data_IF_696632889772
#
_entry.id   IF_696632889772
#
_cell.length_a   1.000
_cell.length_b   1.000
_cell.length_c   1.000
_cell.angle_alpha   90.00
_cell.angle_beta   90.00
_cell.angle_gamma   90.00
#
_symmetry.space_group_name_H-M   'P 1'
#
loop_
_entity.id
_entity.type
_entity.pdbx_description
1 polymer ?
#
# COMPACT_ATOMS: atom_id res chain seq x y z
N UNK A 1 0.41 7.61 -40.80
CA UNK A 1 1.07 7.10 -39.74
C UNK A 1 1.21 7.43 -38.76
N UNK A 2 -0.02 7.79 -37.85
CA UNK A 2 0.03 8.95 -36.35
C UNK A 2 -0.36 7.78 -35.37
N UNK A 3 -0.82 6.62 -35.72
CA UNK A 3 -1.33 6.06 -34.05
C UNK A 3 -0.53 4.98 -33.12
N UNK A 4 0.66 4.95 -34.15
CA UNK A 4 1.76 4.31 -33.11
C UNK A 4 2.49 4.83 -32.66
N UNK A 5 2.94 6.47 -32.73
CA UNK A 5 4.01 7.22 -31.42
C UNK A 5 2.77 7.63 -29.86
N UNK A 6 1.43 7.82 -30.40
CA UNK A 6 0.84 8.03 -28.99
C UNK A 6 0.41 6.89 -28.06
N UNK A 7 0.58 5.22 -28.53
CA UNK A 7 0.49 4.55 -27.76
C UNK A 7 2.22 3.94 -27.02
N UNK A 8 3.04 4.44 -27.96
CA UNK A 8 4.33 4.09 -27.48
C UNK A 8 4.37 5.78 -26.49
N UNK A 9 4.27 6.64 -26.46
CA UNK A 9 4.26 7.93 -25.52
C UNK A 9 3.81 7.96 -24.32
N UNK A 10 2.13 7.23 -23.91
CA UNK A 10 1.74 6.97 -23.25
C UNK A 10 2.14 5.23 -22.02
N UNK A 11 2.86 4.52 -23.04
CA UNK A 11 3.24 3.15 -22.16
C UNK A 11 4.82 3.76 -21.48
N UNK A 12 5.26 4.76 -21.85
CA UNK A 12 6.64 5.66 -21.32
C UNK A 12 6.20 6.16 -20.42
N UNK A 13 5.03 6.99 -20.19
CA UNK A 13 4.64 7.59 -19.21
C UNK A 13 4.25 6.81 -18.07
N UNK A 14 3.20 5.77 -18.53
CA UNK A 14 3.00 4.73 -17.50
C UNK A 14 4.09 3.70 -16.81
N UNK A 15 5.73 4.09 -17.77
CA UNK A 15 7.13 3.34 -17.71
C UNK A 15 7.46 4.27 -16.16
N UNK A 16 7.60 5.37 -16.61
CA UNK A 16 8.12 6.08 -15.72
C UNK A 16 7.59 6.39 -14.42
N UNK A 17 5.98 7.12 -14.44
CA UNK A 17 5.21 6.99 -13.58
C UNK A 17 5.04 6.12 -12.71
N UNK A 18 5.32 4.52 -13.04
CA UNK A 18 5.32 3.13 -12.34
C UNK A 18 6.67 3.29 -11.73
N UNK A 19 7.83 3.57 -12.22
CA UNK A 19 9.18 3.41 -12.09
C UNK A 19 9.34 4.31 -10.07
N UNK A 20 9.12 5.41 -10.62
CA UNK A 20 8.51 6.84 -9.81
C UNK A 20 7.57 6.12 -8.50
N UNK A 21 6.48 5.36 -9.03
CA UNK A 21 5.84 4.59 -7.84
C UNK A 21 6.04 3.77 -7.17
N UNK A 22 7.14 2.76 -8.08
CA UNK A 22 7.39 1.37 -6.56
C UNK A 22 8.40 2.09 -6.18
N UNK A 23 9.34 2.93 -6.62
CA UNK A 23 10.15 3.27 -5.36
C UNK A 23 9.31 4.75 -4.45
N UNK A 24 8.13 4.88 -4.54
CA UNK A 24 7.16 5.86 -3.54
C UNK A 24 6.43 4.69 -2.68
N UNK A 25 5.75 3.79 -3.36
CA UNK A 25 5.26 2.66 -2.13
C UNK A 25 6.32 1.92 -1.24
N UNK A 26 7.72 1.90 -1.68
CA UNK A 26 8.74 1.29 -0.99
C UNK A 26 8.91 2.24 0.23
N UNK A 27 9.28 3.35 -0.11
CA UNK A 27 9.59 4.02 1.80
C UNK A 27 8.06 4.54 1.96
N UNK A 28 6.78 4.68 1.67
CA UNK A 28 5.87 5.31 2.38
C UNK A 28 4.69 4.37 3.00
N UNK A 29 4.75 3.06 2.62
CA UNK A 29 4.22 1.89 3.30
C UNK A 29 5.44 0.90 2.92
N UNK A 30 5.98 0.57 3.67
CA UNK A 30 7.41 -0.73 2.98
C UNK A 30 5.96 -1.67 3.40
N UNK A 31 4.85 -2.27 4.28
CA UNK A 31 4.49 -2.98 4.57
C UNK A 31 3.91 -3.52 4.02
N UNK A 32 2.72 -2.51 2.95
CA UNK A 32 2.18 -2.79 1.76
C UNK A 32 2.70 -3.19 0.65
N UNK A 33 3.94 -2.50 0.39
CA UNK A 33 4.97 -2.83 -1.16
C UNK A 33 5.34 -4.56 -0.51
N UNK A 34 5.63 -4.96 1.13
CA UNK A 34 5.86 -6.12 0.81
C UNK A 34 5.07 -7.07 0.87
N UNK A 35 4.11 -6.86 1.12
CA UNK A 35 2.91 -7.52 0.28
C UNK A 35 2.71 -7.93 -0.78
N UNK A 36 2.81 -6.33 -1.48
CA UNK A 36 2.57 -6.67 -3.19
C UNK A 36 3.23 -7.27 -3.55
N UNK A 37 4.49 -7.60 -3.55
CA UNK A 37 5.86 -8.61 -3.88
C UNK A 37 5.25 -9.91 -3.55
N UNK A 38 4.68 -10.07 -2.51
CA UNK A 38 4.34 -11.65 -2.24
C UNK A 38 3.52 -11.97 -3.20
N UNK A 39 2.87 -11.40 -4.15
CA UNK A 39 1.43 -11.52 -5.26
C UNK A 39 2.52 -12.48 -6.22
N UNK A 40 3.99 -12.39 -6.64
CA UNK A 40 4.17 -12.91 -7.69
C UNK A 40 4.69 -14.86 -7.10
N UNK A 41 4.64 -14.80 -5.84
CA UNK A 41 4.27 -16.23 -5.45
C UNK A 41 3.15 -16.63 -5.12
N UNK A 42 2.22 -16.02 -4.44
CA UNK A 42 0.51 -16.39 -4.41
C UNK A 42 0.12 -16.18 -5.89
N UNK A 43 0.09 -15.39 -6.79
CA UNK A 43 -0.75 -15.72 -7.95
C UNK A 43 -0.52 -16.98 -8.71
N UNK A 44 1.08 -17.72 -9.00
CA UNK A 44 1.01 -19.16 -9.73
C UNK A 44 0.62 -20.17 -8.66
N UNK A 45 0.70 -20.12 -7.35
CA UNK A 45 -0.44 -20.83 -6.02
C UNK A 45 -2.08 -21.09 -6.38
N UNK A 46 -2.75 -19.96 -6.93
CA UNK A 46 -3.82 -20.15 -7.40
C UNK A 46 -4.58 -19.78 -8.03
N UNK A 47 -3.79 -19.83 -9.75
CA UNK A 47 -4.30 -19.45 -11.08
C UNK A 47 -2.87 -20.21 -11.53
N UNK A 48 -3.41 -20.96 -12.54
CA UNK A 48 -3.11 -22.22 -14.15
C UNK A 48 -2.45 -21.06 -14.58
N UNK A 49 -3.13 -19.30 -14.70
CA UNK A 49 -2.06 -18.67 -15.84
C UNK A 49 -1.48 -17.93 -15.29
N UNK A 50 -0.60 -18.20 -14.48
CA UNK A 50 0.35 -17.61 -13.63
C UNK A 50 1.40 -18.50 -13.15
N UNK A 51 1.15 -19.96 -13.77
CA UNK A 51 2.20 -20.71 -13.50
C UNK A 51 2.77 -20.95 -14.73
N UNK A 52 4.04 -20.91 -14.21
CA UNK A 52 5.13 -20.82 -15.34
C UNK A 52 6.29 -21.87 -14.89
N UNK A 53 5.89 -23.52 -15.60
CA UNK A 53 6.66 -24.89 -15.01
C UNK A 53 8.04 -24.75 -15.15
N UNK A 54 8.72 -23.79 -16.34
CA UNK A 54 9.84 -24.26 -16.97
C UNK A 54 10.93 -22.96 -15.95
N UNK A 55 10.29 -21.87 -15.23
CA UNK A 55 10.65 -21.13 -15.00
C UNK A 55 10.95 -20.80 -13.68
N UNK A 56 10.73 -21.53 -12.44
CA UNK A 56 10.49 -21.33 -10.73
C UNK A 56 10.63 -23.00 -10.44
N UNK A 57 11.22 -22.14 -9.39
CA UNK A 57 12.40 -23.44 -8.33
C UNK A 57 11.41 -22.78 -7.03
N UNK A 58 10.85 -21.67 -6.97
CA UNK A 58 10.07 -21.41 -6.10
C UNK A 58 8.72 -21.90 -5.92
N UNK A 59 7.81 -21.92 -6.82
CA UNK A 59 6.70 -22.72 -6.89
C UNK A 59 6.72 -24.05 -6.53
N UNK A 60 6.97 -25.15 -6.98
CA UNK A 60 7.34 -25.78 -6.06
C UNK A 60 7.84 -26.67 -5.28
N UNK A 61 8.83 -25.50 -4.43
CA UNK A 61 9.00 -25.64 -2.81
C UNK A 61 7.91 -24.63 -2.20
N UNK A 62 7.37 -24.16 -2.92
CA UNK A 62 5.95 -23.59 -2.18
C UNK A 62 4.82 -24.40 -1.64
N UNK A 63 4.03 -25.03 -3.06
CA UNK A 63 3.44 -26.08 -2.95
C UNK A 63 4.06 -27.39 -1.94
N UNK A 64 5.15 -27.43 -1.53
CA UNK A 64 5.55 -28.66 -1.48
C UNK A 64 5.41 -28.38 0.50
N UNK A 65 6.06 -27.37 1.20
CA UNK A 65 5.82 -27.23 2.23
C UNK A 65 4.33 -26.81 2.69
N UNK A 66 3.46 -26.11 1.42
CA UNK A 66 2.29 -26.04 2.57
C UNK A 66 1.31 -26.78 2.08
N UNK A 67 1.42 -28.54 1.49
CA UNK A 67 1.08 -28.95 1.00
C UNK A 67 1.52 -30.47 2.70
N UNK A 68 2.68 -30.27 2.35
CA UNK A 68 3.32 -31.13 3.69
C UNK A 68 2.72 -31.12 5.03
N UNK A 69 3.21 -29.70 5.31
CA UNK A 69 2.71 -28.86 6.67
C UNK A 69 1.36 -28.52 7.05
N UNK A 70 0.47 -28.57 6.16
CA UNK A 70 -0.99 -28.34 6.57
C UNK A 70 -1.94 -29.62 6.10
N UNK A 71 -0.97 -30.43 5.83
CA UNK A 71 -1.77 -31.64 5.23
C UNK A 71 -3.00 -31.44 4.53
N UNK A 72 -2.75 -31.38 3.20
CA UNK A 72 -3.81 -30.64 2.15
C UNK A 72 -3.26 -31.06 0.55
N UNK A 73 -3.91 -31.50 -0.02
CA UNK A 73 -3.91 -31.92 -1.60
C UNK A 73 -3.12 -31.19 -2.67
N UNK A 74 -3.75 -29.38 -2.18
CA UNK A 74 -3.28 -28.56 -2.73
C UNK A 74 -3.21 -27.17 -1.92
N UNK A 75 -2.32 -26.43 -2.25
CA UNK A 75 -2.05 -24.99 -1.13
C UNK A 75 -3.22 -24.08 -1.68
N UNK A 76 -4.28 -24.22 -2.73
CA UNK A 76 -4.99 -23.27 -2.12
C UNK A 76 -5.70 -23.56 -1.10
N UNK A 77 -6.25 -24.54 -0.41
CA UNK A 77 -6.90 -24.57 0.68
C UNK A 77 -6.56 -23.61 1.99
N UNK A 78 -5.33 -24.03 2.23
CA UNK A 78 -4.58 -23.13 3.49
C UNK A 78 -4.78 -21.55 2.86
N UNK A 79 -4.56 -21.14 1.53
CA UNK A 79 -4.48 -19.65 1.12
C UNK A 79 -5.90 -19.20 1.24
N UNK A 80 -7.58 -19.97 1.02
CA UNK A 80 -8.77 -19.56 1.04
C UNK A 80 -9.38 -19.48 2.62
N UNK A 81 -8.77 -20.78 3.15
CA UNK A 81 -9.23 -20.75 4.47
C UNK A 81 -7.70 -20.98 5.32
N UNK A 82 -7.77 -19.67 6.44
CA UNK A 82 -6.83 -19.15 7.11
C UNK A 82 -6.39 -20.42 8.31
N UNK A 83 -7.95 -20.98 9.08
CA UNK A 83 -7.74 -22.00 9.75
C UNK A 83 -6.81 -23.17 9.61
N UNK A 84 -6.85 -23.52 8.01
CA UNK A 84 -5.90 -24.46 7.46
C UNK A 84 -4.61 -24.40 7.62
N UNK A 85 -4.10 -23.02 8.24
CA UNK A 85 -2.53 -23.01 8.19
C UNK A 85 -2.00 -23.35 8.97
N UNK A 86 -0.60 -24.25 9.31
CA UNK A 86 0.09 -24.42 9.88
C UNK A 86 0.57 -23.20 10.63
N UNK A 87 0.66 -23.64 12.11
CA UNK A 87 1.41 -22.97 13.02
C UNK A 87 2.45 -23.12 12.97
N UNK A 88 3.24 -23.80 12.59
CA UNK A 88 5.12 -24.19 12.65
C UNK A 88 5.38 -23.84 11.14
N UNK A 89 4.44 -23.65 10.04
CA UNK A 89 5.00 -22.92 8.38
C UNK A 89 4.28 -21.40 8.74
N UNK A 90 3.59 -21.06 10.19
CA UNK A 90 3.12 -19.62 9.93
C UNK A 90 4.92 -18.69 10.60
N UNK A 91 5.41 -19.66 11.53
CA UNK A 91 6.26 -19.37 12.22
C UNK A 91 7.49 -18.94 11.59
N UNK A 92 7.57 -19.35 10.62
CA UNK A 92 9.00 -18.58 9.32
C UNK A 92 8.43 -17.59 8.47
N UNK A 93 9.32 -17.05 8.67
CA UNK A 93 9.32 -15.18 8.54
C UNK A 93 8.98 -14.87 6.58
N UNK A 94 9.36 -15.90 5.93
CA UNK A 94 8.78 -15.86 4.72
C UNK A 94 7.00 -16.22 4.32
N UNK A 95 6.90 -17.50 5.01
CA UNK A 95 5.30 -17.81 5.12
C UNK A 95 4.73 -17.04 5.97
N UNK A 96 4.88 -16.62 6.65
CA UNK A 96 4.32 -15.05 7.79
C UNK A 96 3.83 -13.96 6.81
N UNK A 97 4.77 -13.62 5.89
CA UNK A 97 4.58 -12.68 4.94
C UNK A 97 3.98 -12.89 3.89
N UNK A 98 4.06 -14.00 3.31
CA UNK A 98 2.92 -14.59 2.21
C UNK A 98 1.64 -14.70 2.72
N UNK A 99 0.94 -15.49 3.97
CA UNK A 99 -0.31 -15.27 4.34
C UNK A 99 -0.66 -14.56 4.47
N UNK A 100 -0.04 -13.10 5.32
CA UNK A 100 -0.37 -11.57 5.59
C UNK A 100 -0.83 -11.47 4.06
N UNK A 101 -0.53 -11.49 3.30
CA UNK A 101 -0.65 -11.01 1.73
C UNK A 101 -1.85 -12.05 1.07
N UNK A 102 -1.84 -12.81 2.11
CA UNK A 102 -3.19 -13.57 1.39
C UNK A 102 -4.59 -13.22 2.01
N UNK A 103 -4.25 -12.64 3.14
CA UNK A 103 -5.45 -12.43 3.90
C UNK A 103 -5.91 -10.99 3.41
N UNK A 104 -4.92 -10.02 3.15
CA UNK A 104 -5.14 -8.61 2.34
C UNK A 104 -5.49 -8.78 1.03
N UNK A 105 -5.56 -9.81 -0.05
CA UNK A 105 -6.11 -10.36 -0.99
C UNK A 105 -7.59 -10.43 -1.00
N UNK A 106 -8.21 -10.85 0.28
CA UNK A 106 -9.40 -11.14 0.15
C UNK A 106 -9.94 -12.03 -0.50
N UNK A 107 -9.20 -13.22 -0.83
CA UNK A 107 -9.81 -14.06 -2.15
C UNK A 107 -11.21 -14.34 -1.66
N UNK A 108 -12.19 -14.70 -2.33
CA UNK A 108 -13.68 -15.66 -1.93
C UNK A 108 -13.46 -16.84 -2.76
N UNK A 109 -14.28 -18.21 -2.07
CA UNK A 109 -14.63 -19.06 -2.64
C UNK A 109 -15.41 -19.29 -3.68
N UNK A 110 -15.24 -19.90 -4.56
CA UNK A 110 -16.17 -20.32 -5.89
C UNK A 110 -17.02 -21.54 -5.07
N UNK A 111 -18.17 -21.29 -4.11
CA UNK A 111 -18.63 -22.52 -3.65
C UNK A 111 -19.26 -23.31 -4.91
N UNK A 112 -19.83 -22.63 -5.63
CA UNK A 112 -20.66 -23.73 -7.23
C UNK A 112 -20.11 -24.60 -7.92
N UNK A 113 -18.31 -24.59 -7.55
CA UNK A 113 -17.31 -25.35 -8.28
C UNK A 113 -16.87 -26.55 -7.21
N UNK A 114 -17.38 -26.49 -5.75
CA UNK A 114 -16.70 -27.29 -4.68
C UNK A 114 -17.42 -28.65 -5.52
N UNK A 115 -16.62 -29.84 -5.65
CA UNK A 115 -16.45 -31.21 -5.94
C UNK A 115 -16.88 -32.14 -4.39
N UNK A 116 -17.46 -33.25 -4.75
CA UNK A 116 -17.42 -34.22 -3.21
C UNK A 116 -15.95 -34.32 -2.59
N UNK A 117 -14.61 -33.79 -3.89
CA UNK A 117 -13.60 -34.16 -3.35
C UNK A 117 -12.76 -32.90 -3.02
N UNK A 118 -12.82 -31.99 -3.45
CA UNK A 118 -12.42 -30.97 -2.60
C UNK A 118 -12.91 -30.03 -1.23
N UNK A 119 -14.17 -30.79 -1.21
CA UNK A 119 -15.20 -30.50 0.20
C UNK A 119 -14.31 -31.38 0.80
N UNK A 120 -13.66 -32.03 0.75
CA UNK A 120 -13.08 -33.43 2.19
C UNK A 120 -11.76 -32.38 3.08
N UNK A 121 -11.19 -30.89 2.32
CA UNK A 121 -10.48 -30.53 2.96
C UNK A 121 -11.13 -29.07 3.34
N UNK A 122 -12.16 -29.24 3.30
CA UNK A 122 -12.73 -27.53 4.11
C UNK A 122 -12.87 -27.82 5.59
N UNK A 123 -13.05 -26.56 6.48
CA UNK A 123 -13.31 -26.96 7.56
C UNK A 123 -14.84 -27.04 7.75
N UNK A 124 -14.80 -27.14 8.95
CA UNK A 124 -16.43 -27.47 9.02
C UNK A 124 -16.84 -26.52 9.87
N UNK A 125 -16.28 -25.24 9.86
CA UNK A 125 -16.54 -24.46 10.47
C UNK A 125 -17.12 -23.63 9.43
N UNK A 126 -16.72 -23.97 8.35
CA UNK A 126 -16.85 -23.20 6.30
C UNK A 126 -18.40 -23.53 5.52
N UNK A 127 -18.31 -24.90 6.17
CA UNK A 127 -19.39 -25.31 5.48
C UNK A 127 -21.60 -25.25 6.21
N UNK A 128 -20.69 -24.04 7.09
CA UNK A 128 -22.17 -24.33 8.29
C UNK A 128 -22.35 -22.91 8.07
N UNK A 129 -23.72 -22.36 8.78
CA UNK A 129 -23.65 -20.66 9.09
C UNK A 129 -24.61 -20.80 10.62
N UNK A 130 -24.11 -20.10 11.46
CA UNK A 130 -25.45 -20.04 12.71
C UNK A 130 -26.65 -19.13 12.04
N UNK A 131 -27.99 -20.03 12.85
CA UNK A 131 -29.26 -19.57 12.95
C UNK A 131 -29.54 -18.23 13.19
N UNK A 132 -28.72 -18.27 14.42
CA UNK A 132 -29.29 -16.95 15.50
C UNK A 132 -28.54 -16.00 14.83
N UNK A 133 -28.56 -15.02 15.84
CA UNK A 133 -27.60 -13.83 15.76
C UNK A 133 -25.89 -13.71 15.68
N UNK A 134 -25.35 -13.62 14.69
CA UNK A 134 -23.88 -14.52 14.47
C UNK A 134 -22.88 -13.66 15.44
N UNK A 135 -23.42 -12.65 16.48
CA UNK A 135 -22.47 -12.07 17.17
C UNK A 135 -22.35 -12.54 18.66
N UNK A 136 -23.52 -13.56 18.50
CA UNK A 136 -23.96 -14.72 19.26
C UNK A 136 -23.64 -15.84 19.76
N UNK A 137 -22.61 -16.38 18.41
CA UNK A 137 -22.49 -17.52 17.84
C UNK A 137 -21.47 -17.80 18.80
N UNK A 138 -21.86 -19.31 19.30
CA UNK A 138 -20.82 -20.18 20.67
C UNK A 138 -19.62 -20.47 19.55
N UNK A 139 -18.68 -20.26 20.26
CA UNK A 139 -17.26 -21.35 19.69
C UNK A 139 -17.46 -22.39 19.09
N UNK A 140 -17.69 -23.28 18.20
CA UNK A 140 -17.96 -24.34 18.11
C UNK A 140 -16.45 -25.43 18.22
N UNK A 141 -17.20 -26.38 19.47
CA UNK A 141 -15.90 -27.49 19.51
C UNK A 141 -15.12 -28.25 18.58
N UNK A 142 -16.07 -27.83 16.86
CA UNK A 142 -15.29 -29.00 16.15
C UNK A 142 -14.61 -27.82 15.11
N UNK A 143 -14.23 -26.71 15.59
CA UNK A 143 -13.73 -25.66 14.81
C UNK A 143 -12.14 -26.19 14.11
N UNK A 144 -11.46 -27.15 14.53
CA UNK A 144 -10.59 -27.79 14.20
C UNK A 144 -10.70 -28.93 13.21
N UNK A 145 -11.53 -29.36 12.84
CA UNK A 145 -12.10 -30.75 11.85
C UNK A 145 -12.44 -30.06 10.66
N UNK A 146 -12.53 -31.34 10.12
CA UNK A 146 -12.54 -30.98 8.47
C UNK A 146 -13.89 -31.46 7.64
N UNK A 147 -14.29 -31.87 6.90
CA UNK A 147 -15.27 -32.54 6.62
C UNK A 147 -14.88 -33.88 6.20
N UNK A 148 -14.10 -34.25 6.29
CA UNK A 148 -13.69 -35.63 6.29
C UNK A 148 -13.41 -36.52 7.28
N UNK A 149 -13.66 -35.76 8.17
CA UNK A 149 -13.91 -35.98 9.76
C UNK A 149 -15.36 -36.25 10.11
N UNK A 150 -16.36 -35.50 9.67
CA UNK A 150 -18.09 -35.67 9.71
C UNK A 150 -18.22 -36.67 8.94
N UNK A 151 -17.75 -36.56 7.41
CA UNK A 151 -18.54 -37.37 6.59
C UNK A 151 -17.52 -38.35 5.91
N UNK A 152 -18.45 -39.24 4.98
CA UNK A 152 -17.30 -40.06 4.16
C UNK A 152 -18.27 -40.01 3.07
N UNK A 153 -17.06 -40.07 2.18
CA UNK A 153 -17.39 -40.11 0.25
C UNK A 153 -17.71 -41.59 0.12
N UNK A 154 -18.91 -41.99 -0.09
CA UNK A 154 -19.18 -43.45 -0.64
C UNK A 154 -18.44 -43.51 -2.17
N UNK A 155 -17.82 -44.49 -2.43
CA UNK A 155 -17.00 -44.73 -3.69
C UNK A 155 -18.03 -45.04 -4.85
N UNK A 156 -18.91 -46.26 -4.14
CA UNK A 156 -20.16 -46.70 -5.44
C UNK A 156 -21.05 -45.69 -5.44
N UNK A 157 -21.57 -44.89 -4.64
CA UNK A 157 -22.14 -43.53 -5.17
C UNK A 157 -22.65 -42.73 -5.04
N UNK A 158 -20.89 -42.13 -5.27
CA UNK A 158 -20.14 -40.81 -5.52
C UNK A 158 -20.63 -39.97 -4.33
N UNK A 159 -21.67 -40.11 -2.91
CA UNK A 159 -22.20 -38.96 -2.32
C UNK A 159 -21.46 -39.03 -1.04
N UNK A 160 -21.38 -37.58 -0.37
CA UNK A 160 -21.19 -37.84 1.07
C UNK A 160 -22.45 -37.95 1.81
N UNK A 161 -21.77 -38.58 2.66
CA UNK A 161 -22.85 -39.26 3.79
C UNK A 161 -22.39 -39.18 5.21
N UNK A 162 -23.15 -39.20 5.82
CA UNK A 162 -22.96 -38.82 7.61
C UNK A 162 -22.24 -40.34 7.53
N UNK A 163 -20.99 -40.63 8.35
CA UNK A 163 -20.63 -42.12 8.95
C UNK A 163 -21.51 -42.49 9.75
N UNK A 164 -22.16 -44.10 9.74
CA UNK A 164 -22.34 -44.77 11.03
C UNK A 164 -21.86 -44.90 12.20
N UNK A 165 -21.94 -45.24 13.55
CA UNK A 165 -21.58 -45.13 14.95
C UNK A 165 -20.26 -45.60 14.70
N UNK A 166 -20.27 -47.04 13.91
CA UNK A 166 -19.14 -47.93 13.97
C UNK A 166 -18.15 -47.20 13.17
N UNK A 167 -17.71 -46.59 11.97
CA UNK A 167 -17.18 -45.84 11.04
C UNK A 167 -16.70 -45.17 11.62
N UNK A 168 -17.03 -44.36 12.81
CA UNK A 168 -16.66 -43.34 13.49
C UNK A 168 -15.21 -43.79 14.38
N UNK A 169 -14.16 -43.67 13.64
CA UNK A 169 -12.69 -44.02 14.35
C UNK A 169 -11.93 -43.21 15.55
N UNK A 170 -12.00 -41.64 15.25
CA UNK A 170 -11.71 -40.70 15.85
C UNK A 170 -12.54 -39.89 16.42
N UNK A 171 -12.49 -38.93 17.24
CA UNK A 171 -12.99 -37.61 17.97
C UNK A 171 -14.71 -37.80 17.61
N UNK A 172 -14.96 -38.92 17.69
CA UNK A 172 -16.35 -39.49 17.86
C UNK A 172 -17.56 -38.51 18.50
N UNK A 173 -16.89 -37.95 19.93
CA UNK A 173 -18.23 -36.72 20.64
C UNK A 173 -17.85 -35.89 19.79
N UNK A 174 -17.21 -35.05 19.68
CA UNK A 174 -16.88 -33.89 18.81
C UNK A 174 -17.90 -33.85 17.45
N UNK A 175 -17.66 -34.90 16.51
CA UNK A 175 -18.72 -35.45 15.16
C UNK A 175 -20.23 -35.38 15.71
N UNK A 176 -20.55 -35.95 17.16
CA UNK A 176 -22.21 -36.26 17.36
C UNK A 176 -22.49 -35.08 17.44
N UNK A 177 -21.66 -34.52 18.43
CA UNK A 177 -21.94 -32.82 18.29
C UNK A 177 -22.51 -31.64 17.22
N UNK A 178 -21.37 -31.95 16.71
CA UNK A 178 -21.34 -31.29 15.21
C UNK A 178 -22.98 -31.87 14.71
N UNK A 179 -23.42 -33.04 14.81
CA UNK A 179 -24.29 -33.27 13.68
C UNK A 179 -25.65 -33.37 14.62
N UNK A 180 -25.31 -33.44 16.08
CA UNK A 180 -26.81 -32.70 16.49
C UNK A 180 -26.88 -31.12 16.55
N UNK A 181 -25.82 -30.45 16.34
CA UNK A 181 -25.82 -28.74 16.16
C UNK A 181 -26.29 -28.04 14.19
N UNK A 182 -26.29 -29.38 13.81
CA UNK A 182 -26.14 -28.89 12.33
C UNK A 182 -27.77 -30.08 11.83
N UNK A 183 -28.66 -30.81 12.68
CA UNK A 183 -29.57 -31.61 13.24
C UNK A 183 -30.77 -30.30 12.21
N UNK A 184 -31.86 -30.76 12.15
CA UNK A 184 -33.57 -30.01 11.54
C UNK A 184 -33.66 -29.18 12.98
N UNK A 185 -33.18 -29.19 14.29
CA UNK A 185 -33.42 -28.71 15.67
C UNK A 185 -32.39 -28.37 15.91
N UNK A 186 -31.30 -28.08 15.28
CA UNK A 186 -30.31 -27.31 15.57
C UNK A 186 -29.92 -26.01 15.15
N UNK A 187 -29.06 -25.41 16.26
CA UNK A 187 -28.88 -23.71 15.86
C UNK A 187 -27.70 -23.32 14.34
N UNK A 188 -27.22 -25.00 14.25
CA UNK A 188 -26.56 -24.76 12.81
C UNK A 188 -26.86 -25.15 11.57
N UNK A 189 -27.16 -24.80 10.41
CA UNK A 189 -27.31 -24.96 9.40
C UNK A 189 -26.37 -24.49 8.04
N UNK A 190 -26.20 -26.00 7.56
CA UNK A 190 -25.61 -26.58 6.41
C UNK A 190 -25.69 -25.58 5.10
N UNK A 191 -24.92 -24.77 4.79
CA UNK A 191 -24.75 -24.46 3.17
C UNK A 191 -25.33 -25.03 2.07
N UNK A 192 -25.88 -24.46 1.41
CA UNK A 192 -26.60 -25.05 0.13
C UNK A 192 -26.18 -26.01 -0.25
N UNK A 193 -24.50 -25.28 -0.73
CA UNK A 193 -24.03 -26.11 -1.97
C UNK A 193 -23.36 -27.56 -1.25
N UNK A 194 -23.38 -27.29 0.16
CA UNK A 194 -23.01 -28.96 0.98
C UNK A 194 -24.20 -29.67 0.76
N UNK A 195 -25.23 -29.40 0.92
CA UNK A 195 -26.73 -29.83 0.73
C UNK A 195 -27.04 -30.92 -0.76
N UNK A 196 -26.41 -29.96 -1.67
CA UNK A 196 -26.50 -30.66 -2.97
C UNK A 196 -25.49 -32.18 -3.23
N UNK A 197 -24.38 -32.04 -2.23
CA UNK A 197 -23.47 -32.72 -2.30
C UNK A 197 -23.53 -33.71 -1.80
N UNK A 198 -24.40 -33.65 -0.49
CA UNK A 198 -24.99 -34.96 0.12
C UNK A 198 -25.99 -35.93 -0.29
N UNK A 199 -26.93 -35.08 -1.37
CA UNK A 199 -28.00 -35.89 -1.84
C UNK A 199 -28.39 -35.47 -3.04
N UNK A 200 -27.53 -35.56 -3.96
CA UNK A 200 -27.66 -35.37 -5.42
C UNK A 200 -26.28 -36.50 -5.84
N UNK A 201 -26.68 -37.67 -6.10
CA UNK A 201 -25.97 -38.84 -7.07
C UNK A 201 -25.13 -38.11 -8.25
N UNK A 202 -24.04 -38.12 -8.58
CA UNK A 202 -23.50 -37.83 -9.62
C UNK A 202 -24.08 -38.16 -11.09
N UNK A 203 -24.17 -37.70 -12.03
CA UNK A 203 -25.05 -38.35 -13.22
C UNK A 203 -24.11 -39.27 -13.74
N UNK A 204 -22.21 -39.00 -13.25
CA UNK A 204 -21.17 -39.44 -14.04
C UNK A 204 -20.05 -39.98 -12.73
N UNK A 205 -19.35 -40.55 -12.18
CA UNK A 205 -18.49 -40.43 -11.36
C UNK A 205 -16.92 -39.61 -12.27
N UNK A 206 -17.23 -38.54 -11.59
CA UNK A 206 -15.85 -37.53 -12.23
C UNK A 206 -14.41 -37.82 -11.64
N UNK A 207 -13.44 -38.35 -12.61
CA UNK A 207 -12.20 -38.49 -11.51
C UNK A 207 -11.81 -37.01 -11.04
N UNK A 208 -10.99 -36.84 -9.91
CA UNK A 208 -10.28 -36.31 -9.27
C UNK A 208 -9.44 -35.59 -9.92
N UNK A 209 -9.02 -34.63 -10.40
CA UNK A 209 -8.26 -33.66 -11.09
C UNK A 209 -7.52 -32.40 -9.54
N UNK A 210 -6.60 -33.02 -8.89
CA UNK A 210 -6.18 -32.00 -8.17
C UNK A 210 -5.95 -30.79 -8.49
N UNK A 211 -5.26 -30.73 -9.53
CA UNK A 211 -4.45 -29.97 -10.43
C UNK A 211 -5.73 -28.38 -10.68
N UNK A 212 -6.87 -28.74 -11.44
CA UNK A 212 -7.92 -28.03 -11.99
C UNK A 212 -9.11 -28.32 -10.80
N UNK A 213 -9.26 -29.35 -10.15
CA UNK A 213 -10.58 -28.74 -9.12
C UNK A 213 -10.45 -27.81 -8.25
N UNK A 214 -9.61 -27.67 -7.70
CA UNK A 214 -9.05 -26.84 -6.58
C UNK A 214 -8.90 -25.44 -6.87
N UNK A 215 -8.52 -24.90 -8.09
CA UNK A 215 -7.86 -23.89 -9.07
C UNK A 215 -9.90 -22.81 -9.17
N UNK A 216 -10.53 -23.97 -9.65
CA UNK A 216 -11.84 -23.33 -9.90
C UNK A 216 -12.58 -22.95 -8.61
N UNK A 217 -11.78 -23.39 -7.13
CA UNK A 217 -12.30 -23.02 -5.77
C UNK A 217 -11.91 -21.42 -5.77
N UNK A 218 -11.23 -21.19 -6.76
CA UNK A 218 -10.72 -19.50 -6.68
C UNK A 218 -11.60 -18.70 -6.97
N UNK A 219 -12.50 -17.58 -6.49
CA UNK A 219 -13.24 -17.03 -7.43
C UNK A 219 -12.54 -15.88 -8.23
N UNK A 220 -12.49 -15.89 -9.46
CA UNK A 220 -12.29 -15.07 -10.49
C UNK A 220 -12.22 -13.04 -9.89
N UNK A 221 -12.84 -13.05 -8.94
CA UNK A 221 -12.87 -11.38 -8.27
C UNK A 221 -13.05 -11.64 -6.76
N UNK A 222 -11.76 -11.19 -6.17
CA UNK A 222 -11.83 -10.58 -4.94
C UNK A 222 -12.47 -10.07 -4.05
N UNK A 223 -13.15 -10.06 -3.07
CA UNK A 223 -13.72 -8.86 -2.10
C UNK A 223 -13.81 -7.85 -2.32
N UNK A 224 -12.59 -7.11 -2.38
CA UNK A 224 -12.36 -5.93 -3.22
C UNK A 224 -12.36 -5.09 -4.59
N UNK A 225 -13.25 -6.64 -5.49
CA UNK A 225 -13.20 -6.35 -6.43
C UNK A 225 -12.33 -6.47 -7.48
N UNK A 226 -10.97 -6.64 -6.99
CA UNK A 226 -10.05 -6.97 -8.42
C UNK A 226 -10.23 -8.38 -8.81
N UNK A 227 -9.89 -8.22 -10.22
CA UNK A 227 -9.74 -9.86 -10.90
C UNK A 227 -8.85 -10.02 -10.95
N UNK A 228 -8.56 -11.60 -10.48
CA UNK A 228 -7.88 -12.09 -10.40
C UNK A 228 -6.51 -12.41 -11.66
N UNK A 229 -7.67 -12.69 -12.49
CA UNK A 229 -6.40 -13.41 -13.95
C UNK A 229 -5.84 -12.44 -15.00
N UNK A 230 -6.22 -10.91 -14.69
CA UNK A 230 -5.72 -9.55 -14.97
C UNK A 230 -5.49 -8.63 -13.94
N UNK A 231 -4.74 -9.31 -13.12
CA UNK A 231 -3.77 -8.90 -11.44
C UNK A 231 -2.81 -7.84 -11.58
N UNK A 232 -2.92 -6.65 -11.51
CA UNK A 232 -1.67 -5.76 -11.59
C UNK A 232 -1.42 -5.46 -10.55
N UNK A 233 -0.08 -5.72 -9.99
CA UNK A 233 0.75 -5.02 -8.54
C UNK A 233 0.35 -3.78 -8.12
N UNK A 234 0.10 -3.11 -9.03
CA UNK A 234 -1.06 -1.73 -8.68
C UNK A 234 -2.19 -1.04 -8.03
N UNK A 235 -3.07 -2.61 -8.93
CA UNK A 235 -4.53 -2.12 -8.31
C UNK A 235 -4.59 -2.95 -6.37
N UNK A 236 -3.88 -3.77 -6.40
CA UNK A 236 -3.54 -4.09 -5.28
C UNK A 236 -3.07 -3.27 -3.98
N UNK A 237 -2.02 -2.39 -4.43
CA UNK A 237 -1.32 -1.04 -3.15
C UNK A 237 -2.70 -0.25 -3.64
N UNK A 238 -3.39 -0.52 -4.43
CA UNK A 238 -4.70 1.09 -4.33
C UNK A 238 -5.60 0.52 -3.42
N UNK A 239 -5.77 -0.74 -3.41
CA UNK A 239 -6.93 -1.19 -2.16
C UNK A 239 -6.34 -0.88 -0.89
N UNK A 240 -5.00 -0.47 -0.48
CA UNK A 240 -4.45 -0.12 0.73
C UNK A 240 -4.98 0.86 1.19
N UNK A 241 -5.12 1.83 0.05
CA UNK A 241 -5.31 3.42 0.33
C UNK A 241 -6.51 3.81 1.02
N UNK A 242 -6.85 4.35 1.78
CA UNK A 242 -8.06 5.28 2.25
C UNK A 242 -8.61 6.39 1.27
N UNK A 243 -9.80 5.75 1.01
CA UNK A 243 -10.65 6.71 0.09
C UNK A 243 -10.19 8.24 0.02
N UNK A 244 -10.30 9.20 -0.76
CA UNK A 244 -9.60 10.52 -0.73
C UNK A 244 -10.94 11.16 0.64
N UNK A 245 -11.84 10.66 0.60
CA UNK A 245 -12.89 11.30 1.83
C UNK A 245 -12.31 11.08 2.87
N UNK A 246 -12.32 10.30 3.24
CA UNK A 246 -11.40 10.17 4.81
C UNK A 246 -9.63 10.48 4.85
N UNK A 247 -9.67 11.08 4.06
CA UNK A 247 -8.27 11.94 4.47
C UNK A 247 -8.25 13.06 5.15
N UNK A 248 -7.85 13.57 5.81
CA UNK A 248 -7.46 14.70 6.71
C UNK A 248 -7.98 16.14 5.89
N UNK A 249 -8.20 16.96 6.70
CA UNK A 249 -8.76 18.21 5.69
C UNK A 249 -8.05 19.37 4.62
N UNK A 250 -6.58 18.92 5.73
CA UNK A 250 -5.23 19.60 4.84
C UNK A 250 -4.71 18.61 4.32
N UNK A 251 -5.08 17.38 3.86
CA UNK A 251 -4.92 17.11 2.70
C UNK A 251 -4.78 17.86 1.39
N UNK A 252 -3.95 17.90 0.68
CA UNK A 252 -3.77 18.75 -0.66
C UNK A 252 -5.10 18.19 -2.08
N UNK A 253 -6.18 18.71 -1.71
CA UNK A 253 -7.14 18.35 -2.64
C UNK A 253 -7.22 19.19 -4.01
N UNK A 254 -6.53 18.29 -4.87
CA UNK A 254 -6.63 19.13 -6.23
C UNK A 254 -7.03 18.24 -7.36
N UNK A 255 -7.81 18.94 -8.50
CA UNK A 255 -8.02 18.09 -9.82
C UNK A 255 -7.15 17.03 -10.26
N UNK A 256 -7.18 16.27 -10.68
CA UNK A 256 -6.46 15.03 -12.04
C UNK A 256 -5.37 16.14 -12.46
N UNK A 257 -6.15 16.91 -13.46
CA UNK A 257 -5.97 17.67 -14.39
C UNK A 257 -5.11 18.67 -13.66
N UNK A 258 -5.19 19.17 -12.14
CA UNK A 258 -4.42 20.21 -11.79
C UNK A 258 -2.89 19.42 -11.31
N UNK A 259 -3.28 17.96 -11.09
CA UNK A 259 -1.85 17.72 -10.30
C UNK A 259 -1.30 17.32 -11.77
N UNK A 260 -1.79 17.04 -13.36
CA UNK A 260 -0.97 16.38 -14.51
C UNK A 260 -0.26 17.62 -14.27
N UNK A 261 -0.84 19.42 -14.87
CA UNK A 261 -0.21 20.75 -14.94
C UNK A 261 0.86 21.03 -13.65
N UNK A 262 0.65 20.53 -12.66
CA UNK A 262 1.75 20.44 -11.51
C UNK A 262 2.94 20.06 -11.77
N UNK A 263 2.36 18.53 -12.30
CA UNK A 263 3.82 17.91 -12.44
C UNK A 263 4.64 17.92 -13.90
N UNK A 264 3.36 18.09 -14.87
CA UNK A 264 4.26 18.11 -15.77
C UNK A 264 4.24 19.32 -16.71
N UNK A 265 3.29 20.79 -16.50
CA UNK A 265 4.06 22.07 -16.72
C UNK A 265 4.71 22.43 -16.27
N UNK A 266 5.19 22.32 -14.88
CA UNK A 266 6.07 23.26 -14.36
C UNK A 266 7.22 23.00 -13.94
N UNK A 267 7.61 22.27 -15.00
CA UNK A 267 9.25 21.76 -15.10
C UNK A 267 10.00 21.16 -13.68
N UNK A 268 9.31 20.73 -12.85
CA UNK A 268 9.81 20.71 -12.03
C UNK A 268 11.09 19.15 -12.15
N UNK A 269 12.12 19.21 -11.71
CA UNK A 269 13.53 18.31 -11.89
C UNK A 269 12.89 16.92 -11.27
N UNK A 270 13.02 15.92 -11.97
CA UNK A 270 12.51 14.50 -11.57
C UNK A 270 13.22 14.01 -10.03
N UNK A 271 14.52 14.51 -9.84
CA UNK A 271 15.33 14.70 -8.45
C UNK A 271 14.20 15.69 -6.90
N UNK A 272 13.44 16.70 -7.22
CA UNK A 272 12.62 17.30 -7.04
C UNK A 272 10.95 16.94 -6.32
N UNK A 273 10.49 16.09 -7.55
CA UNK A 273 9.27 15.32 -7.29
C UNK A 273 9.39 14.42 -6.29
N UNK A 274 10.02 13.47 -5.96
CA UNK A 274 10.20 12.82 -4.89
C UNK A 274 10.17 13.13 -3.48
N UNK A 275 10.84 14.68 -3.18
CA UNK A 275 10.99 15.41 -2.07
C UNK A 275 9.64 16.19 -2.10
N UNK A 276 9.14 16.87 -3.25
CA UNK A 276 8.14 17.56 -2.75
C UNK A 276 6.95 16.83 -2.87
N UNK A 277 6.45 15.13 -3.30
CA UNK A 277 5.61 14.91 -3.03
C UNK A 277 5.72 14.12 -1.44
N UNK A 278 6.98 13.72 -0.69
CA UNK A 278 6.52 13.33 0.51
C UNK A 278 6.18 14.41 1.59
N UNK A 279 6.75 16.20 0.94
CA UNK A 279 6.48 16.82 1.50
C UNK A 279 4.71 17.03 2.04
N UNK A 280 4.18 16.94 0.28
CA UNK A 280 2.52 16.88 0.47
C UNK A 280 1.77 16.13 1.29
N UNK A 281 2.16 15.01 1.32
CA UNK A 281 1.40 13.85 2.36
C UNK A 281 2.25 13.75 3.65
N UNK A 282 3.18 14.51 4.61
CA UNK A 282 3.63 14.85 5.77
C UNK A 282 4.10 13.15 6.23
N UNK A 283 5.08 13.54 5.02
CA UNK A 283 6.22 11.74 5.23
C UNK A 283 7.28 11.92 4.91
N UNK A 284 7.91 13.16 5.04
CA UNK A 284 9.25 13.50 5.44
C UNK A 284 10.25 12.56 6.61
N UNK A 285 11.32 12.13 6.52
CA UNK A 285 12.03 11.63 7.63
C UNK A 285 12.75 12.88 8.53
N UNK A 286 12.27 13.82 9.23
CA UNK A 286 12.39 15.20 9.76
C UNK A 286 13.03 14.09 11.31
N UNK A 287 13.90 15.47 12.01
CA UNK A 287 13.92 14.88 13.28
C UNK A 287 12.97 14.45 14.14
N UNK A 288 11.89 15.16 14.17
CA UNK A 288 10.71 15.32 14.42
C UNK A 288 9.90 14.20 14.44
N UNK A 289 9.97 13.61 13.36
CA UNK A 289 9.20 12.08 13.01
C UNK A 289 10.30 10.74 13.25
N UNK A 290 11.47 10.97 13.15
CA UNK A 290 12.36 10.05 13.75
C UNK A 290 12.60 10.00 15.26
N UNK A 291 12.55 11.02 15.82
CA UNK A 291 12.45 10.65 17.46
C UNK A 291 11.42 9.63 17.36
N UNK A 292 10.21 10.27 16.92
CA UNK A 292 8.98 9.87 17.16
C UNK A 292 8.52 8.13 17.20
N UNK A 293 9.60 7.74 15.73
CA UNK A 293 9.84 6.38 15.04
C UNK A 293 10.92 5.36 15.87
N UNK A 294 11.48 5.90 16.10
CA UNK A 294 13.14 5.35 16.65
C UNK A 294 14.00 6.45 17.72
N UNK A 295 13.54 6.18 18.77
CA UNK A 295 13.65 7.50 19.98
C UNK A 295 15.18 7.53 20.81
N UNK A 296 15.45 5.72 20.35
CA UNK A 296 16.64 5.34 21.00
C UNK A 296 17.86 5.53 19.78
N UNK A 297 17.72 5.57 18.60
CA UNK A 297 18.32 6.08 17.57
C UNK A 297 18.74 7.56 17.69
N UNK A 298 17.33 8.18 17.64
CA UNK A 298 17.42 9.75 17.59
C UNK A 298 16.79 10.29 18.72
N UNK A 299 17.72 10.93 19.49
CA UNK A 299 17.45 11.42 20.68
C UNK A 299 16.64 12.70 21.44
N UNK A 300 16.44 13.51 19.92
CA UNK A 300 16.09 14.96 19.84
C UNK A 300 15.36 14.77 18.83
N UNK A 301 14.15 15.73 19.25
CA UNK A 301 13.25 15.88 17.85
C UNK A 301 13.95 17.53 17.40
N UNK A 302 14.49 18.04 17.94
CA UNK A 302 15.02 19.51 17.55
C UNK A 302 16.05 19.84 16.42
N UNK A 303 15.76 21.14 15.70
CA UNK A 303 16.46 21.19 14.72
C UNK A 303 18.35 21.41 14.74
N UNK A 304 18.43 20.77 14.03
CA UNK A 304 20.21 20.67 14.35
C UNK A 304 20.40 22.00 13.46
N UNK A 305 20.15 22.37 12.97
CA UNK A 305 20.70 23.76 12.43
C UNK A 305 20.75 25.03 13.29
N UNK A 306 19.32 24.60 14.35
CA UNK A 306 19.22 25.58 15.83
C UNK A 306 19.45 25.21 16.79
N UNK A 307 19.86 23.93 17.46
CA UNK A 307 20.77 23.69 18.11
C UNK A 307 21.72 24.03 18.95
N UNK A 308 21.54 24.73 19.46
CA UNK A 308 22.58 25.46 20.06
C UNK A 308 22.68 27.34 19.84
N UNK A 309 21.57 27.72 19.15
CA UNK A 309 21.42 28.93 18.77
C UNK A 309 20.11 29.59 20.13
N UNK A 310 20.38 30.14 21.07
CA UNK A 310 19.45 30.28 21.96
C UNK A 310 18.36 31.35 22.06
N UNK A 311 19.13 32.48 20.97
CA UNK A 311 18.47 33.82 21.25
C UNK A 311 16.94 34.02 20.09
N UNK A 312 16.69 33.42 19.76
CA UNK A 312 15.56 33.84 18.50
C UNK A 312 14.50 32.76 18.31
N UNK A 313 14.11 31.80 18.92
CA UNK A 313 12.41 31.40 17.90
C UNK A 313 11.80 30.19 18.71
N UNK A 314 10.59 30.86 19.05
CA UNK A 314 9.72 30.10 20.00
C UNK A 314 9.72 28.41 19.25
N UNK A 315 9.94 27.57 18.51
CA UNK A 315 10.01 26.25 17.87
C UNK A 315 11.14 26.34 17.32
N UNK A 316 11.74 25.46 17.49
CA UNK A 316 13.33 24.69 17.55
C UNK A 316 12.60 23.04 16.99
N UNK A 317 11.76 22.50 16.85
CA UNK A 317 11.21 21.20 16.26
C UNK A 317 11.24 21.23 15.20
N UNK A 318 12.14 20.03 14.68
CA UNK A 318 12.19 19.96 13.19
C UNK A 318 11.00 19.12 12.63
N UNK A 319 9.96 19.72 12.64
CA UNK A 319 8.52 19.59 11.86
C UNK A 319 9.29 19.89 10.59
N UNK A 320 8.20 19.72 9.23
CA UNK A 320 8.52 19.54 7.94
C UNK A 320 7.94 20.93 7.79
N UNK A 321 7.61 22.06 8.42
CA UNK A 321 7.52 23.33 8.14
C UNK A 321 8.90 24.08 8.66
N UNK A 322 9.60 24.03 10.40
CA UNK A 322 10.54 24.16 10.03
C UNK A 322 11.87 23.79 9.46
N UNK A 323 12.13 22.44 8.86
CA UNK A 323 12.78 22.17 7.76
C UNK A 323 12.77 23.32 6.94
N UNK A 324 11.52 23.16 6.12
CA UNK A 324 11.63 23.44 4.73
C UNK A 324 11.36 25.13 5.06
N UNK A 325 11.27 25.87 5.73
CA UNK A 325 10.81 26.88 5.38
C UNK A 325 11.19 28.36 6.58
N UNK A 326 10.75 27.39 7.94
CA UNK A 326 10.62 27.68 9.30
C UNK A 326 11.99 28.24 10.09
N UNK A 327 12.89 27.30 9.77
CA UNK A 327 14.60 27.72 9.89
C UNK A 327 15.09 28.90 9.85
N UNK A 328 15.37 29.71 10.45
CA UNK A 328 16.14 30.89 10.48
C UNK A 328 17.56 31.30 9.17
N UNK A 329 18.34 29.75 9.13
CA UNK A 329 19.65 29.33 8.45
C UNK A 329 18.58 28.96 6.69
N UNK A 330 17.20 28.28 6.58
CA UNK A 330 16.40 27.94 5.43
C UNK A 330 15.76 29.08 5.07
N UNK A 331 15.34 30.09 6.10
CA UNK A 331 14.74 31.51 5.44
C UNK A 331 15.63 32.31 4.87
N UNK A 332 16.96 32.57 4.90
CA UNK A 332 18.08 32.80 4.59
C UNK A 332 18.16 32.49 2.83
N UNK A 333 18.07 31.08 2.64
CA UNK A 333 18.27 30.36 1.56
C UNK A 333 17.43 30.85 0.38
N UNK A 334 16.11 31.24 1.23
CA UNK A 334 14.76 31.68 0.46
C UNK A 334 14.54 33.14 0.02
N UNK A 335 15.26 34.10 1.36
CA UNK A 335 15.68 35.22 1.17
C UNK A 335 16.32 35.86 -0.46
N UNK A 336 17.04 35.11 -0.33
CA UNK A 336 18.36 34.98 -1.49
C UNK A 336 17.84 34.67 -2.64
N UNK A 337 16.87 33.25 -2.95
CA UNK A 337 16.49 33.24 -4.29
C UNK A 337 15.03 34.00 -4.60
N UNK A 338 14.31 34.28 -3.55
CA UNK A 338 13.30 35.30 -3.80
C UNK A 338 14.19 36.69 -4.53
N UNK A 339 15.51 37.29 -3.95
CA UNK A 339 15.78 38.62 -4.51
C UNK A 339 16.44 37.92 -5.87
N UNK A 340 16.75 36.88 -6.38
CA UNK A 340 17.20 36.28 -7.34
C UNK A 340 16.02 36.16 -8.27
N UNK A 341 15.22 35.60 -8.63
CA UNK A 341 14.21 35.28 -9.35
C UNK A 341 12.80 36.06 -9.25
N UNK A 342 12.78 37.16 -8.41
CA UNK A 342 11.84 38.36 -8.43
C UNK A 342 10.67 37.94 -8.22
N UNK A 343 10.48 36.83 -7.15
CA UNK A 343 9.52 35.72 -6.76
C UNK A 343 8.00 36.97 -6.10
N UNK A 344 7.37 37.61 -6.33
CA UNK A 344 6.18 38.51 -5.81
C UNK A 344 5.31 38.31 -4.70
N UNK A 345 5.32 36.30 -4.57
CA UNK A 345 4.95 35.51 -3.98
C UNK A 345 5.38 35.35 -2.86
N UNK A 346 6.95 35.70 -2.64
CA UNK A 346 7.88 35.03 -1.39
C UNK A 346 8.09 35.93 -1.06
N UNK A 347 7.81 37.66 -1.26
CA UNK A 347 7.93 38.93 -0.15
C UNK A 347 6.78 39.26 1.10
N UNK A 348 6.20 38.43 0.95
CA UNK A 348 4.97 38.35 1.89
C UNK A 348 5.66 37.81 3.03
N UNK A 349 6.86 36.84 2.94
CA UNK A 349 6.96 35.80 3.84
C UNK A 349 8.08 37.04 4.69
N UNK A 350 8.56 38.00 4.72
CA UNK A 350 9.39 38.71 5.69
C UNK A 350 8.39 39.86 6.76
N UNK A 351 6.99 39.63 7.09
CA UNK A 351 6.18 40.27 7.82
C UNK A 351 6.19 39.25 9.58
N UNK A 352 6.78 38.58 10.15
CA UNK A 352 6.95 38.48 11.25
C UNK A 352 8.09 39.68 12.13
N UNK A 353 8.28 41.00 12.07
CA UNK A 353 8.49 41.64 12.95
C UNK A 353 7.96 41.57 14.05
N UNK A 354 8.90 40.83 15.19
CA UNK A 354 8.98 40.74 16.44
C UNK A 354 9.28 41.71 17.23
N UNK A 355 8.07 42.72 17.18
CA UNK A 355 7.82 43.97 17.97
C UNK A 355 6.18 43.72 18.29
N UNK A 356 5.59 42.92 19.03
CA UNK A 356 4.71 43.15 20.45
C UNK A 356 3.96 42.03 20.85
N UNK A 357 3.85 41.51 22.28
CA UNK A 357 3.55 40.70 22.99
C UNK A 357 2.04 40.33 23.00
N UNK A 358 1.54 39.24 21.98
CA UNK A 358 0.08 39.40 21.72
C UNK A 358 -0.22 37.48 21.11
N UNK A 359 0.39 36.68 22.10
CA UNK A 359 0.57 35.33 22.19
C UNK A 359 -0.41 34.16 21.14
N UNK A 360 -1.55 34.69 21.26
CA UNK A 360 -2.88 33.98 20.70
C UNK A 360 -3.58 34.35 19.40
N UNK A 361 -3.46 35.31 18.66
CA UNK A 361 -3.30 35.57 17.41
C UNK A 361 -2.48 35.08 16.41
N UNK A 362 -1.37 34.95 16.74
CA UNK A 362 0.11 34.47 15.93
C UNK A 362 -0.53 33.10 15.17
N UNK A 363 -0.39 31.84 16.02
CA UNK A 363 -0.80 30.65 15.57
C UNK A 363 -1.86 30.47 14.32
N UNK A 364 -2.83 31.23 14.36
CA UNK A 364 -3.71 31.31 13.61
C UNK A 364 -3.17 31.71 12.30
N UNK A 365 -2.20 33.07 12.06
CA UNK A 365 -2.00 33.65 10.99
C UNK A 365 -0.88 33.03 10.17
N UNK A 366 0.03 32.58 11.48
CA UNK A 366 1.47 31.46 10.43
C UNK A 366 0.57 30.01 10.26
N UNK A 367 -0.70 29.29 10.43
CA UNK A 367 -0.68 28.38 10.00
C UNK A 367 -1.77 28.36 8.98
N UNK A 368 -2.53 29.36 8.21
CA UNK A 368 -3.04 30.15 7.38
C UNK A 368 -1.68 30.22 6.18
N UNK A 369 -0.39 30.72 6.79
CA UNK A 369 0.54 31.00 5.70
C UNK A 369 1.34 29.76 5.62
N UNK A 370 1.50 28.86 6.16
CA UNK A 370 1.98 27.35 5.71
C UNK A 370 0.79 26.99 5.32
N UNK A 371 -0.68 26.99 5.11
CA UNK A 371 -1.71 25.97 4.22
C UNK A 371 -1.67 26.97 2.83
N UNK A 372 -1.06 28.20 3.14
CA UNK A 372 -0.74 28.82 1.84
C UNK A 372 0.29 28.33 0.78
N UNK A 373 1.57 27.84 1.82
CA UNK A 373 2.68 27.96 0.85
C UNK A 373 2.20 26.08 0.24
N UNK A 374 1.66 25.31 0.84
CA UNK A 374 1.12 24.20 0.36
C UNK A 374 0.05 24.36 -0.46
N UNK A 375 -0.70 25.23 -0.33
CA UNK A 375 -1.44 25.34 -1.48
C UNK A 375 -1.10 26.42 -2.51
N UNK A 376 -0.42 27.24 -2.54
CA UNK A 376 0.59 27.39 -3.90
C UNK A 376 1.27 26.45 -4.86
N UNK A 377 1.55 25.39 -4.27
CA UNK A 377 2.05 24.04 -4.86
C UNK A 377 0.77 23.23 -5.68
N UNK A 378 -0.69 23.55 -5.29
CA UNK A 378 -1.79 22.74 -5.27
C UNK A 378 -3.06 23.42 -5.67
N UNK A 379 -2.51 24.43 -6.01
CA UNK A 379 -3.97 25.29 -6.24
C UNK A 379 -4.05 26.19 -7.57
N UNK A 380 -3.04 26.61 -8.25
CA UNK A 380 -3.22 27.43 -9.11
C UNK A 380 -2.31 26.88 -10.01
N UNK A 381 -2.20 26.94 -11.68
CA UNK A 381 -1.07 26.65 -12.21
C UNK A 381 -0.22 27.70 -12.39
N UNK A 382 0.90 27.92 -11.80
CA UNK A 382 1.61 29.23 -11.78
C UNK A 382 1.88 30.11 -13.50
N UNK A 383 2.13 31.53 -13.44
CA UNK A 383 2.15 32.21 -14.16
C UNK A 383 3.49 32.14 -14.56
N UNK A 384 4.40 32.33 -16.14
CA UNK A 384 5.78 33.11 -15.41
C UNK A 384 6.33 33.81 -14.91
N UNK A 385 7.36 34.15 -14.34
CA UNK A 385 7.96 35.61 -13.93
C UNK A 385 7.75 36.35 -14.66
N UNK A 386 7.88 37.63 -14.93
CA UNK A 386 8.02 38.40 -15.82
C UNK A 386 9.29 38.97 -16.38
N UNK A 387 10.37 37.95 -16.02
CA UNK A 387 11.89 38.50 -17.21
C UNK A 387 12.28 36.80 -17.23
N UNK A 388 11.60 35.31 -16.80
CA UNK A 388 11.87 34.07 -16.76
C UNK A 388 11.05 33.19 -17.50
N UNK A 389 11.24 32.41 -18.21
CA UNK A 389 10.22 31.41 -18.39
C UNK A 389 10.26 30.40 -17.74
N UNK A 390 10.43 30.52 -15.90
CA UNK A 390 10.80 29.61 -15.13
C UNK A 390 9.06 30.01 -14.34
N UNK A 391 9.15 29.15 -13.60
CA UNK A 391 7.61 28.97 -12.51
C UNK A 391 7.73 29.10 -11.44
N UNK A 392 7.48 29.96 -10.31
CA UNK A 392 7.24 29.79 -9.39
C UNK A 392 7.94 28.45 -8.51
N UNK A 393 6.73 27.76 -9.50
CA UNK A 393 6.64 25.68 -8.70
C UNK A 393 8.39 25.29 -8.97
N UNK A 394 8.48 25.41 -10.22
CA UNK A 394 10.52 24.51 -10.52
C UNK A 394 11.16 25.89 -9.65
N UNK A 395 11.00 26.94 -9.36
CA UNK A 395 12.18 27.81 -7.99
C UNK A 395 11.84 27.20 -6.69
N UNK A 396 10.47 26.57 -6.31
CA UNK A 396 10.29 26.03 -5.24
C UNK A 396 10.71 24.66 -5.39
N UNK A 397 10.63 24.05 -6.23
CA UNK A 397 11.00 22.43 -6.09
C UNK A 397 12.59 22.37 -6.52
N UNK A 398 13.37 23.17 -6.76
CA UNK A 398 14.64 23.73 -6.82
C UNK A 398 15.32 24.05 -5.41
N UNK A 399 14.76 25.00 -4.98
CA UNK A 399 14.89 25.70 -3.04
C UNK A 399 14.60 24.62 -2.42
N UNK A 400 13.78 23.64 -2.52
CA UNK A 400 13.53 22.41 -1.67
C UNK A 400 14.48 21.25 -1.51
N UNK A 401 14.82 20.75 -3.22
CA UNK A 401 15.43 20.16 -3.29
C UNK A 401 17.03 20.02 -2.96
N UNK A 402 17.89 21.46 -3.06
CA UNK A 402 18.54 21.99 -2.43
C UNK A 402 18.67 22.27 -1.09
N UNK A 403 17.48 22.49 0.25
CA UNK A 403 17.60 22.59 1.36
C UNK A 403 17.64 21.06 1.75
N UNK A 404 16.96 20.22 1.17
CA UNK A 404 16.89 18.88 1.37
C UNK A 404 18.56 17.99 1.20
N UNK A 405 19.19 18.59 0.33
CA UNK A 405 20.48 17.34 0.11
C UNK A 405 21.44 18.53 1.15
N UNK A 406 21.46 19.43 1.14
CA UNK A 406 22.32 20.44 2.34
C UNK A 406 22.08 19.67 3.81
N UNK A 407 21.11 19.60 4.53
CA UNK A 407 20.86 19.20 5.49
C UNK A 407 21.40 17.87 5.75
N UNK A 408 20.69 16.81 5.00
CA UNK A 408 21.67 15.52 4.71
C UNK A 408 22.70 15.41 4.40
N UNK A 409 23.36 15.95 3.76
CA UNK A 409 25.04 16.45 4.00
C UNK A 409 25.57 16.94 5.37
N UNK A 410 25.45 17.41 5.72
CA UNK A 410 25.20 18.37 7.03
C UNK A 410 25.01 17.06 7.66
N UNK A 411 24.61 15.96 8.36
CA UNK A 411 24.04 14.88 8.75
C UNK A 411 25.07 13.89 8.80
N UNK A 412 25.28 13.05 7.24
CA UNK A 412 26.46 11.99 6.94
C UNK A 412 27.02 12.85 6.70
N UNK A 413 27.85 13.77 6.22
CA UNK A 413 28.76 14.06 5.66
C UNK A 413 29.87 15.04 6.70
N UNK A 414 29.26 15.73 7.46
CA UNK A 414 29.24 17.01 8.71
C UNK A 414 29.67 18.22 7.83
N UNK A 415 28.89 18.23 6.77
CA UNK A 415 29.24 19.71 5.76
C UNK A 415 28.22 20.83 6.48
N UNK A 416 29.05 21.76 6.66
CA UNK A 416 28.49 23.08 7.09
C UNK A 416 27.21 23.58 6.70
N UNK A 417 25.35 23.45 7.03
CA UNK A 417 24.76 23.97 5.98
C UNK A 417 25.19 26.07 5.99
N UNK A 418 25.41 26.25 4.58
CA UNK A 418 25.42 27.75 3.90
C UNK A 418 24.43 28.26 3.13
N UNK A 419 23.80 29.34 3.36
CA UNK A 419 22.94 29.11 3.06
C UNK A 419 23.23 29.99 1.66
N UNK A 420 24.12 31.03 1.27
CA UNK A 420 24.26 31.25 0.30
C UNK A 420 24.95 29.95 -1.11
N UNK A 421 25.75 29.15 -0.34
CA UNK A 421 25.65 27.92 -1.42
C UNK A 421 24.80 26.84 -1.44
N UNK A 422 23.89 26.91 -0.58
CA UNK A 422 22.44 26.51 -0.82
C UNK A 422 21.62 26.93 -1.56
N UNK A 423 21.67 27.97 -1.92
CA UNK A 423 20.63 29.17 -2.81
C UNK A 423 21.56 29.11 -3.88
N UNK A 424 22.76 29.33 -3.84
CA UNK A 424 23.60 29.16 -5.63
C UNK A 424 23.29 27.77 -6.14
N UNK A 425 23.16 26.89 -5.51
CA UNK A 425 23.08 25.41 -6.17
C UNK A 425 22.05 25.11 -6.23
N UNK A 426 20.87 26.00 -5.79
CA UNK A 426 19.29 26.02 -6.69
C UNK A 426 18.93 27.16 -7.86
N UNK A 427 19.66 27.89 -7.38
CA UNK A 427 19.81 29.13 -9.09
C UNK A 427 20.36 28.26 -10.11
N UNK A 428 21.76 27.39 -9.88
CA UNK A 428 22.21 26.58 -11.00
C UNK A 428 21.10 25.58 -11.55
N UNK A 429 20.53 24.93 -11.06
CA UNK A 429 19.49 23.95 -11.20
C UNK A 429 18.08 24.48 -12.35
N UNK A 430 18.38 26.03 -11.35
CA UNK A 430 17.16 26.77 -12.06
C UNK A 430 17.45 27.21 -13.20
N UNK A 431 18.79 28.09 -13.46
CA UNK A 431 18.84 28.74 -14.63
C UNK A 431 19.07 27.07 -15.89
N UNK A 432 19.81 26.11 -15.20
CA UNK A 432 19.88 24.27 -16.07
C UNK A 432 18.92 24.41 -17.13
N UNK A 433 17.47 24.42 -16.38
CA UNK A 433 16.43 24.51 -16.87
C UNK A 433 15.54 25.31 -17.44
N UNK A 434 16.36 26.81 -17.35
CA UNK A 434 15.69 28.03 -18.55
C UNK A 434 16.50 27.22 -19.66
N UNK A 435 18.11 27.31 -19.38
CA UNK A 435 18.69 27.17 -20.59
C UNK A 435 18.50 25.99 -21.31
N UNK A 436 17.87 24.71 -20.87
CA UNK A 436 17.45 23.11 -21.78
C UNK A 436 16.21 23.64 -22.45
N UNK A 437 15.31 24.81 -21.79
CA UNK A 437 14.12 24.45 -22.33
C UNK A 437 14.26 25.72 -23.57
N UNK A 438 15.47 26.91 -23.54
CA UNK A 438 15.61 27.59 -24.64
C UNK A 438 15.93 27.36 -25.65
N UNK A 439 16.80 26.15 -25.12
CA UNK A 439 17.15 25.36 -26.78
C UNK A 439 16.12 24.63 -27.35
N UNK A 440 14.95 24.49 -26.42
CA UNK A 440 13.77 23.28 -27.43
C UNK A 440 13.05 24.05 -28.26
N UNK A 441 12.97 25.23 -27.51
CA UNK A 441 12.10 26.38 -28.61
C UNK A 441 12.40 27.18 -29.08
N UNK A 442 13.92 26.20 -29.63
CA UNK A 442 14.59 26.99 -31.29
C UNK A 442 14.48 26.04 -31.99
N UNK A 443 14.31 25.20 -31.51
CA UNK A 443 14.46 23.86 -32.54
C UNK A 443 12.98 23.03 -32.90
N UNK A 444 12.04 24.44 -33.05
CA UNK A 444 10.74 24.22 -33.55
C UNK A 444 10.63 25.48 -34.77
#
# INVERSE_FOLDING_TARGET
>A
MDGTRIILAAQWDQMLISLVFVLHLFLLHPSHHLLSLQLRWILPLISPHYADPDLSLVDPYFRFCIQSFCNTLSPVIPILFPERRSNSLSSLGHFKTLFQACDKLQLKVNWDQATHHTVLDFPLTSICTFAGNAAEAPSPTWRHFLVRDAYILSTRACILRAPTHRERTSNRYNIARFHKATSSNGHWRIKPFLLKLIGTTPSTPTPLNVTFDFYNLVSPITRSGLTIDNFKRKDFRYSFLPPLQDLPNDYPRATPGAWYRFWNSAHIPHRATTVLWRLLHHRKSSRARLHRLIPTSCKSNLCLLCEGHVDAVIDITEADKHFFFACPFVHEVWRILAAQFSLSSLVQWDHCDVSNKEEKRQDKSFRTQYNNHISTLSRIPPHPTSDTRVTDSTIIACGVLAIWKAHWQFIYNDERFQAQAVAAKAATSILQIEQEHNLLARNV
#
